data_IF_702039988293
#
_entry.id   IF_702039988293
#
_cell.length_a   1.000
_cell.length_b   1.000
_cell.length_c   1.000
_cell.angle_alpha   90.00
_cell.angle_beta   90.00
_cell.angle_gamma   90.00
#
_symmetry.space_group_name_H-M   'P 1'
#
loop_
_entity.id
_entity.type
_entity.pdbx_description
1 polymer ?
#
# COMPACT_ATOMS: atom_id res chain seq x y z
N UNK A 1 -16.63 79.48 -43.19
CA UNK A 1 -15.54 78.22 -42.39
C UNK A 1 -16.15 77.25 -43.00
N UNK A 2 -15.15 76.43 -43.77
CA UNK A 2 -15.71 75.69 -44.97
C UNK A 2 -14.97 74.69 -44.67
N UNK A 3 -16.20 73.71 -43.98
CA UNK A 3 -15.57 72.04 -43.76
C UNK A 3 -15.28 71.11 -45.08
N UNK A 4 -13.76 70.96 -45.32
CA UNK A 4 -13.19 69.99 -45.95
C UNK A 4 -13.81 68.52 -45.99
N UNK A 5 -14.73 67.97 -46.26
CA UNK A 5 -14.94 66.73 -46.53
C UNK A 5 -13.59 65.68 -46.96
N UNK A 6 -12.75 65.29 -46.12
CA UNK A 6 -12.30 64.16 -46.94
C UNK A 6 -12.76 63.17 -47.17
N UNK A 7 -12.99 63.05 -48.25
CA UNK A 7 -13.37 61.89 -49.17
C UNK A 7 -12.18 60.70 -49.07
N UNK A 8 -12.71 59.50 -48.40
CA UNK A 8 -12.24 58.30 -47.97
C UNK A 8 -11.61 57.51 -49.74
N UNK A 9 -10.23 57.98 -50.15
CA UNK A 9 -9.81 56.98 -51.52
C UNK A 9 -10.64 55.86 -51.07
N UNK A 10 -11.22 56.19 -52.69
CA UNK A 10 -11.04 54.40 -53.64
C UNK A 10 -11.50 53.35 -53.05
N UNK A 11 -12.29 52.73 -53.01
CA UNK A 11 -12.64 50.96 -52.91
C UNK A 11 -12.35 50.97 -54.06
N UNK A 12 -10.88 50.62 -54.63
CA UNK A 12 -10.76 49.63 -55.29
C UNK A 12 -10.49 47.86 -54.88
N UNK A 13 -11.68 47.29 -55.05
CA UNK A 13 -12.30 46.18 -55.04
C UNK A 13 -11.41 44.93 -55.64
N UNK A 14 -10.83 44.48 -54.32
CA UNK A 14 -9.78 43.24 -54.11
C UNK A 14 -9.92 42.14 -55.40
N UNK A 15 -8.52 42.04 -55.90
CA UNK A 15 -8.16 41.51 -57.32
C UNK A 15 -8.48 39.91 -56.88
N UNK A 16 -9.24 39.57 -57.81
CA UNK A 16 -9.37 37.86 -57.92
C UNK A 16 -8.50 37.31 -57.00
N UNK A 17 -6.90 37.75 -57.56
CA UNK A 17 -5.82 36.20 -57.59
C UNK A 17 -5.21 36.87 -55.88
N UNK A 18 -5.43 38.04 -55.48
CA UNK A 18 -5.36 38.37 -53.86
C UNK A 18 -6.26 37.82 -52.95
N UNK A 19 -7.49 37.33 -53.40
CA UNK A 19 -8.74 36.47 -52.80
C UNK A 19 -8.23 35.27 -52.93
N UNK A 20 -8.20 34.59 -54.09
CA UNK A 20 -7.30 33.46 -53.85
C UNK A 20 -5.70 33.28 -53.57
N UNK A 21 -4.94 33.73 -53.29
CA UNK A 21 -3.54 33.84 -52.62
C UNK A 21 -3.92 33.91 -50.95
N UNK A 22 -4.95 35.19 -50.71
CA UNK A 22 -5.18 34.75 -49.12
C UNK A 22 -6.36 33.78 -48.84
N UNK A 23 -6.99 32.84 -49.69
CA UNK A 23 -7.72 31.82 -49.12
C UNK A 23 -6.59 30.55 -49.13
N UNK A 24 -5.49 30.85 -50.05
CA UNK A 24 -5.19 29.19 -49.46
C UNK A 24 -4.00 29.28 -48.63
N UNK A 25 -3.43 30.50 -48.05
CA UNK A 25 -2.71 30.51 -46.45
C UNK A 25 -3.58 30.68 -45.39
N UNK A 26 -4.68 30.94 -45.68
CA UNK A 26 -5.85 30.59 -44.48
C UNK A 26 -5.81 29.11 -44.20
N UNK A 27 -6.27 28.46 -45.56
CA UNK A 27 -6.19 27.56 -45.33
C UNK A 27 -4.88 26.28 -45.10
N UNK A 28 -3.68 26.68 -45.13
CA UNK A 28 -2.80 26.43 -44.65
C UNK A 28 -2.85 26.94 -42.99
N UNK A 29 -3.12 27.69 -42.68
CA UNK A 29 -2.76 28.35 -41.59
C UNK A 29 -4.19 27.31 -40.58
N UNK A 30 -5.14 27.33 -41.06
CA UNK A 30 -6.28 26.10 -40.32
C UNK A 30 -5.95 24.80 -40.31
N UNK A 31 -5.27 24.30 -41.00
CA UNK A 31 -4.81 23.13 -41.21
C UNK A 31 -3.50 22.76 -40.32
N UNK A 32 -2.44 24.03 -40.34
CA UNK A 32 -1.26 24.13 -39.23
C UNK A 32 -2.36 24.12 -38.09
N UNK A 33 -3.17 25.06 -37.46
CA UNK A 33 -4.09 25.01 -36.27
C UNK A 33 -4.33 23.82 -35.99
N UNK A 34 -5.22 23.37 -36.80
CA UNK A 34 -5.98 21.63 -36.34
C UNK A 34 -4.86 20.41 -36.17
N UNK A 35 -4.01 20.41 -37.03
CA UNK A 35 -2.75 19.37 -36.57
C UNK A 35 -2.07 20.07 -35.36
N UNK A 36 -1.86 21.08 -34.98
CA UNK A 36 -1.31 21.37 -33.61
C UNK A 36 -2.32 21.10 -31.94
N UNK A 37 -3.42 21.46 -32.76
CA UNK A 37 -4.54 20.85 -31.93
C UNK A 37 -5.02 19.10 -31.44
N UNK A 38 -4.62 18.86 -32.59
CA UNK A 38 -4.68 17.00 -32.20
C UNK A 38 -3.87 16.67 -31.90
N UNK A 39 -2.77 16.75 -32.10
CA UNK A 39 -1.63 16.54 -31.38
C UNK A 39 -1.41 16.92 -29.89
N UNK A 40 -2.21 17.89 -29.29
CA UNK A 40 -2.12 18.93 -28.23
C UNK A 40 -3.63 17.70 -27.63
N UNK A 41 -4.34 17.61 -27.84
CA UNK A 41 -5.61 16.64 -27.64
C UNK A 41 -4.87 15.51 -27.19
N UNK A 42 -3.67 14.65 -28.07
CA UNK A 42 -3.51 13.41 -28.37
C UNK A 42 -2.44 13.40 -27.18
N UNK A 43 -1.71 14.18 -26.95
CA UNK A 43 -0.68 14.34 -25.66
C UNK A 43 -1.38 14.68 -24.74
N UNK A 44 -2.33 15.11 -23.98
CA UNK A 44 -2.97 15.49 -23.25
C UNK A 44 -3.86 14.23 -22.74
N UNK A 45 -4.15 13.34 -23.94
CA UNK A 45 -4.96 12.27 -23.33
C UNK A 45 -4.02 10.67 -22.59
N UNK A 46 -2.59 11.23 -23.38
CA UNK A 46 -1.85 9.91 -23.26
C UNK A 46 -1.31 10.63 -22.01
N UNK A 47 -0.83 11.63 -21.37
CA UNK A 47 -0.19 11.91 -20.17
C UNK A 47 -1.84 11.51 -19.13
N UNK A 48 -3.18 12.13 -19.18
CA UNK A 48 -3.95 11.73 -18.14
C UNK A 48 -4.12 10.54 -18.29
N UNK A 49 -3.99 10.03 -19.05
CA UNK A 49 -3.91 7.86 -18.84
C UNK A 49 -2.98 7.56 -18.35
N UNK A 50 -1.55 8.22 -18.31
CA UNK A 50 -0.22 7.73 -17.73
C UNK A 50 -0.72 8.22 -16.20
N UNK A 51 -1.00 8.87 -15.85
CA UNK A 51 -1.14 9.64 -14.70
C UNK A 51 -2.12 8.43 -14.00
N UNK A 52 -3.33 8.65 -14.36
CA UNK A 52 -4.48 7.25 -13.86
C UNK A 52 -3.81 6.16 -13.49
N UNK A 53 -2.83 5.27 -13.84
CA UNK A 53 -2.61 4.01 -14.34
C UNK A 53 -1.75 4.56 -13.00
N UNK A 54 -0.91 5.16 -12.86
CA UNK A 54 0.38 5.95 -11.89
C UNK A 54 -0.44 5.53 -10.10
N UNK A 55 -1.72 6.43 -10.65
CA UNK A 55 -2.64 6.73 -9.32
C UNK A 55 -3.64 5.23 -9.24
N UNK A 56 -3.51 4.69 -9.92
CA UNK A 56 -4.04 3.43 -9.64
C UNK A 56 -3.18 2.17 -9.10
N UNK A 57 -1.98 2.35 -9.47
CA UNK A 57 -0.88 1.62 -9.01
C UNK A 57 -0.60 1.56 -7.39
N UNK A 58 -0.62 3.37 -7.08
CA UNK A 58 -0.07 3.93 -5.73
C UNK A 58 -1.47 3.46 -4.96
N UNK A 59 -2.56 3.67 -5.33
CA UNK A 59 -3.78 3.06 -4.44
C UNK A 59 -3.87 1.57 -3.90
N UNK A 60 -3.32 0.78 -4.94
CA UNK A 60 -2.91 -0.75 -4.94
C UNK A 60 -1.84 -0.79 -3.74
N UNK A 61 -0.79 -0.27 -3.91
CA UNK A 61 0.34 -0.27 -3.04
C UNK A 61 -0.02 0.26 -1.98
N UNK A 62 -0.86 1.47 -1.84
CA UNK A 62 -1.16 1.71 -0.28
C UNK A 62 -1.98 1.00 0.35
N UNK A 63 -2.87 0.25 -0.27
CA UNK A 63 -3.94 -0.91 0.47
C UNK A 63 -3.13 -1.77 0.76
N UNK A 64 -1.85 -2.29 -0.11
CA UNK A 64 -1.55 -3.02 0.31
C UNK A 64 -0.39 -2.85 2.05
N UNK A 65 0.16 -1.96 1.67
CA UNK A 65 0.60 -1.08 3.43
C UNK A 65 -0.38 -1.07 4.44
N UNK A 66 -1.42 -0.78 4.02
CA UNK A 66 -2.52 -0.44 5.19
C UNK A 66 -2.78 -1.67 6.06
N UNK A 67 -3.31 -2.91 5.11
CA UNK A 67 -2.98 -3.98 5.79
C UNK A 67 -2.27 -4.76 5.90
N UNK A 68 -0.87 -4.60 5.67
CA UNK A 68 0.39 -5.51 6.06
C UNK A 68 0.66 -4.83 7.32
N UNK A 69 0.77 -3.18 7.23
CA UNK A 69 0.88 -2.45 8.50
C UNK A 69 -0.51 -2.78 9.74
N UNK A 70 -1.62 -2.85 9.40
CA UNK A 70 -2.66 -2.83 10.64
C UNK A 70 -2.72 -4.93 10.74
N UNK A 71 -1.65 -5.35 10.45
CA UNK A 71 -1.66 -7.06 10.79
C UNK A 71 -1.89 -7.55 12.19
N UNK A 72 -2.57 -8.35 12.55
CA UNK A 72 -3.13 -8.37 13.74
C UNK A 72 -1.91 -9.60 14.52
N UNK A 73 -0.95 -9.77 15.33
CA UNK A 73 -1.10 -10.70 16.38
C UNK A 73 -0.73 -10.47 17.71
N UNK A 74 -1.56 -11.09 18.82
CA UNK A 74 -0.95 -10.79 20.33
C UNK A 74 0.73 -10.52 20.92
N UNK A 75 0.97 -11.65 19.49
CA UNK A 75 2.82 -11.50 20.19
C UNK A 75 3.02 -10.48 19.94
N UNK A 76 2.37 -9.12 19.54
CA UNK A 76 3.28 -7.56 19.01
C UNK A 76 3.30 -7.25 20.62
N UNK A 77 2.22 -7.93 21.60
CA UNK A 77 1.85 -7.18 22.86
C UNK A 77 1.88 -8.27 24.29
N UNK A 78 1.71 -9.21 23.78
CA UNK A 78 1.79 -10.20 24.92
C UNK A 78 2.60 -11.54 24.42
N UNK A 79 3.14 -12.18 25.49
CA UNK A 79 4.01 -13.67 24.99
C UNK A 79 3.28 -14.79 24.74
N UNK A 80 3.47 -15.64 24.27
CA UNK A 80 2.74 -16.86 24.44
C UNK A 80 2.78 -17.58 25.22
N UNK A 81 1.56 -18.04 25.63
CA UNK A 81 1.49 -18.94 26.80
C UNK A 81 1.58 -20.30 26.88
N UNK A 82 2.35 -20.73 27.72
CA UNK A 82 3.20 -21.82 28.29
C UNK A 82 2.07 -22.71 29.20
N UNK A 83 1.49 -23.93 28.61
CA UNK A 83 -0.21 -24.34 28.91
C UNK A 83 -0.42 -23.80 30.39
N UNK A 84 -1.55 -23.05 30.39
CA UNK A 84 -2.05 -22.29 31.25
C UNK A 84 -3.20 -23.34 32.33
N UNK A 85 -2.89 -23.53 33.65
CA UNK A 85 -3.42 -24.82 34.08
C UNK A 85 -4.94 -23.89 34.85
N UNK A 86 -5.40 -22.85 34.02
CA UNK A 86 -6.67 -22.01 34.84
C UNK A 86 -8.20 -22.09 34.16
N UNK A 87 -8.29 -21.89 32.83
CA UNK A 87 -9.19 -22.07 31.90
C UNK A 87 -8.97 -22.95 31.01
N UNK A 88 -8.82 -24.18 31.09
CA UNK A 88 -8.59 -25.16 29.87
C UNK A 88 -9.89 -25.13 28.90
N UNK A 89 -11.14 -25.06 28.65
CA UNK A 89 -12.02 -25.04 27.87
C UNK A 89 -12.05 -23.58 26.80
N UNK A 90 -11.63 -22.71 27.37
CA UNK A 90 -11.57 -21.29 26.55
C UNK A 90 -10.48 -21.50 25.47
N UNK A 91 -8.96 -22.24 26.18
CA UNK A 91 -8.52 -21.70 25.06
C UNK A 91 -7.95 -23.00 24.39
N UNK A 92 -8.43 -24.07 24.36
CA UNK A 92 -8.57 -25.40 24.07
C UNK A 92 -8.91 -25.47 22.39
N UNK A 93 -10.23 -25.06 23.13
CA UNK A 93 -10.71 -24.69 21.25
C UNK A 93 -10.46 -24.14 19.79
N UNK A 94 -9.37 -23.51 20.56
CA UNK A 94 -8.21 -22.31 19.46
C UNK A 94 -7.07 -23.44 19.25
N UNK A 95 -6.97 -24.20 19.50
CA UNK A 95 -5.09 -25.13 19.62
C UNK A 95 -5.96 -26.46 18.45
N UNK A 96 -5.02 -26.33 17.43
CA UNK A 96 -4.90 -27.64 16.26
C UNK A 96 -6.22 -27.25 15.24
N UNK A 97 -6.18 -25.91 15.07
CA UNK A 97 -7.19 -25.14 14.21
C UNK A 97 -6.41 -24.67 12.98
N UNK A 98 -6.22 -24.60 11.76
CA UNK A 98 -5.90 -24.03 10.48
C UNK A 98 -5.03 -22.77 10.82
N UNK A 99 -6.10 -21.65 11.36
CA UNK A 99 -6.00 -20.52 11.17
C UNK A 99 -5.35 -20.00 12.95
N UNK A 100 -5.77 -20.78 13.32
CA UNK A 100 -4.67 -20.07 15.19
C UNK A 100 -3.54 -21.27 15.30
N UNK A 101 -2.88 -20.62 16.04
CA UNK A 101 -1.64 -21.69 16.05
C UNK A 101 -1.77 -21.95 17.95
N UNK A 102 -2.37 -21.02 19.07
CA UNK A 102 -2.05 -21.43 20.23
C UNK A 102 -2.86 -19.56 20.68
N UNK A 103 -2.79 -20.01 22.41
CA UNK A 103 -3.35 -18.55 22.94
C UNK A 103 -2.12 -17.74 23.65
N UNK A 104 -2.69 -16.65 23.31
CA UNK A 104 -1.36 -15.72 24.16
C UNK A 104 -1.84 -16.05 25.70
N UNK A 105 -0.78 -15.29 26.55
CA UNK A 105 -1.04 -15.44 28.22
C UNK A 105 -1.96 -14.05 28.62
N UNK A 106 -2.81 -13.84 27.45
CA UNK A 106 -3.44 -12.74 28.07
C UNK A 106 -4.88 -13.56 27.02
N UNK A 107 -5.14 -14.58 26.56
CA UNK A 107 -5.71 -15.65 26.13
C UNK A 107 -6.51 -15.12 25.24
N UNK A 108 -5.73 -14.01 24.07
CA UNK A 108 -6.04 -14.40 22.84
C UNK A 108 -5.54 -14.87 21.71
N UNK A 109 -6.49 -15.64 20.74
CA UNK A 109 -5.63 -16.04 19.86
C UNK A 109 -4.91 -15.68 18.81
N UNK A 110 -3.39 -16.63 18.64
CA UNK A 110 -2.63 -16.25 18.13
C UNK A 110 -2.83 -16.55 16.53
N UNK A 111 -3.14 -15.58 15.23
CA UNK A 111 -3.64 -16.15 14.43
C UNK A 111 -2.20 -16.89 13.28
N UNK A 112 -2.23 -17.68 12.36
CA UNK A 112 -1.27 -18.08 11.42
C UNK A 112 -1.10 -16.89 10.66
N UNK A 113 -0.02 -16.01 9.90
CA UNK A 113 0.20 -16.20 8.58
C UNK A 113 0.59 -17.23 7.64
N UNK A 114 -0.19 -17.21 6.81
CA UNK A 114 -0.45 -18.43 6.22
C UNK A 114 0.13 -17.85 4.34
N UNK A 115 1.48 -18.21 3.88
CA UNK A 115 1.86 -18.09 2.55
C UNK A 115 1.48 -19.78 1.76
N UNK A 116 0.71 -20.20 0.67
CA UNK A 116 0.71 -21.26 0.27
C UNK A 116 2.37 -21.43 -1.03
N UNK A 117 1.90 -20.11 -1.41
CA UNK A 117 3.09 -19.55 -2.61
C UNK A 117 3.74 -18.13 -2.41
N UNK A 118 5.19 -17.83 -3.11
CA UNK A 118 5.30 -16.68 -2.68
C UNK A 118 4.28 -15.60 -3.34
N UNK A 119 3.18 -15.97 -3.65
CA UNK A 119 2.26 -15.36 -4.69
C UNK A 119 0.73 -14.86 -3.89
N UNK A 120 1.27 -15.13 -2.85
CA UNK A 120 -0.54 -15.74 -2.13
C UNK A 120 -0.26 -15.68 -0.74
N UNK A 121 -0.83 -14.48 0.14
CA UNK A 121 -0.77 -14.00 1.47
C UNK A 121 -1.83 -14.27 2.43
N UNK A 122 -2.05 -14.96 3.30
CA UNK A 122 -3.30 -14.75 4.34
C UNK A 122 -2.99 -14.48 5.73
N UNK A 123 -3.65 -13.83 5.91
CA UNK A 123 -3.46 -13.05 7.81
C UNK A 123 -4.67 -12.47 8.34
N UNK A 124 -4.41 -11.71 9.63
CA UNK A 124 -5.27 -11.26 9.76
C UNK A 124 -4.87 -10.02 10.06
N UNK A 125 -5.92 -8.96 9.99
CA UNK A 125 -5.89 -7.67 10.38
C UNK A 125 -6.81 -6.88 11.46
N UNK A 126 -6.64 -5.92 12.21
CA UNK A 126 -7.56 -5.50 13.44
C UNK A 126 -8.00 -3.98 12.69
N UNK A 127 -7.72 -3.28 11.95
CA UNK A 127 -8.41 -2.08 11.75
C UNK A 127 -9.48 -2.70 10.23
N UNK A 128 -10.23 -3.20 10.57
CA UNK A 128 -11.74 -3.62 9.53
C UNK A 128 -12.56 -2.91 9.71
N UNK A 129 -13.11 -1.72 8.82
CA UNK A 129 -14.21 -0.94 9.03
C UNK A 129 -15.51 -1.54 8.47
N UNK A 130 -16.75 -0.98 9.12
CA UNK A 130 -17.94 -1.80 8.74
C UNK A 130 -18.28 -0.60 7.51
N UNK A 131 -19.33 -1.24 6.73
CA UNK A 131 -18.97 -0.14 5.24
C UNK A 131 -21.13 -0.02 5.54
N UNK A 132 -21.39 -0.67 6.53
CA UNK A 132 -23.52 -0.62 6.36
C UNK A 132 -23.05 -1.01 8.05
N UNK A 133 -24.61 0.04 8.14
CA UNK A 133 -24.94 0.19 9.82
C UNK A 133 -25.23 -1.36 9.89
N UNK A 134 -25.54 -1.49 11.23
CA UNK A 134 -26.02 -2.62 11.82
C UNK A 134 -25.47 -4.11 10.71
N UNK A 135 -24.41 -4.13 10.53
CA UNK A 135 -23.61 -5.04 9.76
C UNK A 135 -22.95 -5.78 11.10
N UNK A 136 -22.90 -7.24 10.80
CA UNK A 136 -22.24 -8.49 11.80
C UNK A 136 -21.20 -8.67 11.09
N UNK A 137 -20.26 -6.95 11.49
CA UNK A 137 -19.08 -7.25 11.13
C UNK A 137 -17.63 -7.22 12.34
N UNK A 138 -17.07 -7.63 12.20
CA UNK A 138 -16.12 -7.30 13.50
C UNK A 138 -14.77 -6.31 12.62
N UNK A 139 -14.57 -5.80 13.68
CA UNK A 139 -13.22 -4.89 13.30
C UNK A 139 -11.89 -5.83 13.02
N UNK A 140 -11.77 -7.13 13.24
CA UNK A 140 -11.24 -7.82 13.06
C UNK A 140 -11.58 -8.42 11.26
N UNK A 141 -10.58 -8.80 10.12
CA UNK A 141 -11.14 -9.35 9.51
C UNK A 141 -9.92 -10.38 9.10
N UNK A 142 -9.68 -11.26 7.92
CA UNK A 142 -8.71 -12.09 7.53
C UNK A 142 -9.06 -11.47 6.20
N UNK A 143 -8.10 -11.12 5.54
CA UNK A 143 -7.64 -11.00 3.95
C UNK A 143 -6.99 -12.12 3.60
N UNK A 144 -6.72 -11.78 2.25
CA UNK A 144 -6.24 -13.08 1.15
C UNK A 144 -6.10 -11.98 0.11
N UNK A 145 -4.47 -12.48 -0.04
CA UNK A 145 -3.91 -11.50 -1.30
C UNK A 145 -3.90 -12.75 -2.54
N UNK A 146 -3.75 -13.03 -3.40
CA UNK A 146 -3.43 -13.73 -4.10
C UNK A 146 -3.77 -13.14 -6.08
N UNK A 147 -2.39 -13.86 -6.97
CA UNK A 147 -2.83 -13.76 -8.22
C UNK A 147 -3.74 -14.73 -9.31
N UNK A 148 -4.02 -13.81 -9.95
CA UNK A 148 -5.48 -14.69 -11.01
C UNK A 148 -5.03 -13.78 -12.35
N UNK A 149 -5.07 -14.61 -13.35
CA UNK A 149 -5.16 -14.30 -14.55
C UNK A 149 -5.67 -13.00 -15.09
N UNK A 150 -5.11 -12.46 -15.50
CA UNK A 150 -6.26 -10.09 -15.91
C UNK A 150 -6.74 -10.60 -16.99
N UNK A 151 -8.13 -10.50 -16.86
CA UNK A 151 -9.05 -10.55 -17.74
C UNK A 151 -8.85 -9.35 -18.33
N UNK A 152 -9.08 -9.33 -19.70
CA UNK A 152 -9.43 -7.87 -20.34
C UNK A 152 -11.05 -7.63 -20.57
N UNK A 153 -11.21 -6.79 -20.20
CA UNK A 153 -12.63 -5.92 -20.51
C UNK A 153 -12.86 -5.60 -21.86
N UNK A 154 -13.78 -5.75 -22.08
CA UNK A 154 -14.53 -5.31 -23.63
C UNK A 154 -14.56 -3.46 -23.18
N UNK A 155 -13.61 -2.64 -24.37
CA UNK A 155 -13.46 -1.33 -23.96
C UNK A 155 -12.07 -0.83 -23.14
N UNK A 156 -11.49 -1.82 -23.00
CA UNK A 156 -10.13 -1.03 -22.57
C UNK A 156 -9.52 -1.17 -24.23
N UNK A 157 -9.26 0.24 -24.58
CA UNK A 157 -8.36 0.42 -25.62
C UNK A 157 -6.99 0.56 -25.68
N UNK A 158 -6.62 -0.64 -25.32
CA UNK A 158 -4.86 -0.76 -25.17
C UNK A 158 -4.35 -0.98 -26.43
N UNK A 159 -3.88 -0.47 -27.25
CA UNK A 159 -3.08 -0.26 -28.38
C UNK A 159 -1.68 -1.15 -28.04
N UNK A 160 -1.05 -1.53 -27.12
CA UNK A 160 -0.10 -2.48 -26.93
C UNK A 160 -0.06 -3.84 -26.94
N UNK A 161 -1.49 -4.33 -26.46
CA UNK A 161 -1.81 -5.77 -26.77
C UNK A 161 -2.03 -6.22 -28.79
N UNK A 162 -1.72 -5.23 -29.21
CA UNK A 162 -1.99 -5.56 -30.65
C UNK A 162 -1.24 -5.39 -31.60
N UNK A 163 0.14 -4.69 -30.98
CA UNK A 163 1.16 -4.49 -32.01
C UNK A 163 2.15 -5.97 -32.00
N UNK A 164 1.83 -6.94 -33.13
CA UNK A 164 2.58 -7.85 -33.96
C UNK A 164 3.89 -8.08 -33.77
N UNK A 165 4.41 -8.18 -31.72
CA UNK A 165 6.28 -8.23 -31.65
C UNK A 165 6.02 -8.33 -30.71
N UNK A 166 4.85 -7.69 -29.16
CA UNK A 166 5.18 -8.21 -27.58
C UNK A 166 4.93 -9.70 -27.44
N UNK A 167 5.83 -10.31 -26.99
CA UNK A 167 5.80 -11.58 -26.45
C UNK A 167 4.77 -11.69 -26.32
N UNK A 168 3.84 -12.87 -25.69
CA UNK A 168 3.03 -13.54 -25.10
C UNK A 168 2.96 -13.84 -23.64
N UNK A 169 3.31 -12.91 -22.94
CA UNK A 169 3.47 -12.46 -21.68
C UNK A 169 2.14 -12.53 -21.30
N UNK A 170 1.60 -13.82 -20.47
CA UNK A 170 0.29 -13.49 -19.33
C UNK A 170 0.65 -12.71 -18.24
N UNK A 171 -0.66 -11.87 -18.68
CA UNK A 171 -0.64 -10.54 -17.64
C UNK A 171 -1.42 -10.99 -16.85
N UNK A 172 -1.28 -10.83 -15.51
CA UNK A 172 -2.12 -11.05 -14.49
C UNK A 172 -2.64 -10.05 -13.31
N UNK A 173 -3.61 -10.22 -12.18
CA UNK A 173 -4.01 -9.34 -11.42
C UNK A 173 -3.31 -9.76 -10.26
N UNK A 174 -3.39 -8.79 -9.39
CA UNK A 174 -3.50 -9.26 -7.99
C UNK A 174 -5.01 -8.72 -7.21
N UNK A 175 -5.59 -9.87 -6.97
CA UNK A 175 -6.76 -9.38 -6.11
C UNK A 175 -7.10 -9.78 -4.68
N UNK A 176 -7.38 -9.07 -3.74
CA UNK A 176 -7.51 -9.38 -2.51
C UNK A 176 -9.25 -9.53 -2.24
N UNK A 177 -9.32 -10.71 -1.39
CA UNK A 177 -10.33 -11.12 -0.56
C UNK A 177 -10.56 -10.62 0.67
N UNK A 178 -11.42 -10.55 1.41
CA UNK A 178 -11.74 -10.27 2.87
C UNK A 178 -13.13 -11.16 3.29
N UNK A 179 -12.84 -11.58 4.82
CA UNK A 179 -13.55 -11.79 5.29
C UNK A 179 -13.97 -11.65 6.70
N UNK A 180 -15.04 -10.71 6.82
CA UNK A 180 -15.12 -10.25 8.36
C UNK A 180 -16.27 -10.94 9.22
N UNK A 181 -17.61 -11.40 8.76
CA UNK A 181 -18.13 -12.15 9.36
C UNK A 181 -17.95 -12.89 10.44
N UNK A 182 -17.53 -14.02 10.70
CA UNK A 182 -16.96 -14.75 11.92
C UNK A 182 -15.12 -14.81 11.71
N UNK A 183 -14.63 -13.90 12.25
CA UNK A 183 -12.63 -13.56 12.12
C UNK A 183 -12.33 -14.90 13.01
N UNK A 184 -13.05 -15.36 14.06
CA UNK A 184 -12.55 -16.27 15.18
C UNK A 184 -13.31 -18.07 14.97
N UNK A 185 -14.16 -17.96 13.72
CA UNK A 185 -14.34 -19.08 13.36
C UNK A 185 -13.17 -20.16 13.04
N UNK A 186 -13.41 -21.30 13.47
CA UNK A 186 -12.27 -22.30 13.09
C UNK A 186 -12.36 -22.90 12.56
N UNK A 187 -13.47 -22.80 11.32
CA UNK A 187 -13.60 -23.05 10.23
C UNK A 187 -12.79 -22.63 8.90
N UNK A 188 -12.24 -23.28 7.84
CA UNK A 188 -11.68 -22.91 7.21
C UNK A 188 -12.69 -21.16 6.38
N UNK A 189 -11.77 -21.02 5.79
CA UNK A 189 -12.26 -19.57 5.04
C UNK A 189 -12.43 -20.20 3.58
N UNK A 190 -13.71 -20.20 2.95
CA UNK A 190 -14.24 -20.45 1.38
C UNK A 190 -14.30 -19.54 0.96
N UNK A 191 -12.98 -18.96 0.12
CA UNK A 191 -12.17 -18.16 -0.66
C UNK A 191 -12.94 -17.80 -1.90
N UNK A 192 -13.91 -18.90 -2.23
CA UNK A 192 -13.81 -19.19 -3.82
C UNK A 192 -15.76 -18.25 -3.55
N UNK A 193 -15.94 -18.33 -2.26
CA UNK A 193 -17.36 -17.39 -2.19
C UNK A 193 -17.28 -16.30 -1.66
N UNK A 194 -15.86 -15.55 -1.29
CA UNK A 194 -15.58 -14.22 -0.20
C UNK A 194 -15.61 -13.49 -2.00
N UNK A 195 -16.31 -12.39 -1.55
CA UNK A 195 -15.68 -11.52 -2.81
C UNK A 195 -14.65 -10.86 -3.26
N UNK A 196 -13.69 -10.71 -4.17
CA UNK A 196 -12.54 -10.55 -4.15
C UNK A 196 -12.33 -9.45 -5.65
N UNK A 197 -11.57 -8.74 -4.92
CA UNK A 197 -11.70 -7.13 -5.73
C UNK A 197 -9.91 -7.13 -6.86
N UNK A 198 -9.80 -6.58 -7.91
CA UNK A 198 -8.14 -5.97 -8.08
C UNK A 198 -8.14 -4.98 -7.41
N UNK A 199 -6.70 -5.26 -6.81
CA UNK A 199 -5.69 -4.26 -6.13
C UNK A 199 -4.58 -3.65 -6.98
N UNK A 200 -4.10 -4.79 -8.26
CA UNK A 200 -3.12 -4.08 -9.05
C UNK A 200 -3.52 -5.02 -10.50
N UNK A 201 -3.43 -4.78 -11.61
CA UNK A 201 -3.63 -4.95 -12.43
C UNK A 201 -2.35 -5.18 -13.74
N UNK A 202 -2.34 -5.74 -14.94
CA UNK A 202 -1.33 -6.04 -15.59
C UNK A 202 0.08 -5.99 -15.01
N UNK A 203 -0.19 -6.95 -13.95
CA UNK A 203 1.07 -7.49 -13.31
C UNK A 203 1.84 -8.69 -14.20
N UNK A 204 3.19 -8.73 -14.38
CA UNK A 204 3.93 -9.55 -15.09
C UNK A 204 4.62 -10.52 -13.93
N UNK A 205 5.11 -9.78 -12.90
CA UNK A 205 5.50 -10.97 -11.69
C UNK A 205 5.04 -9.98 -10.37
N UNK A 206 4.43 -10.53 -9.34
CA UNK A 206 4.37 -10.29 -8.04
C UNK A 206 5.12 -11.43 -7.00
N UNK A 207 6.24 -10.98 -5.91
CA UNK A 207 6.48 -11.97 -4.69
C UNK A 207 6.64 -11.03 -3.43
N UNK A 208 5.85 -11.90 -2.83
CA UNK A 208 6.19 -11.66 -1.12
C UNK A 208 7.57 -12.22 -0.88
N UNK A 209 8.43 -11.31 -0.17
CA UNK A 209 9.40 -11.70 1.00
C UNK A 209 9.29 -10.92 2.20
N UNK A 210 9.89 -11.89 3.35
CA UNK A 210 9.45 -11.97 4.69
C UNK A 210 10.74 -11.45 5.67
N UNK A 211 10.67 -10.59 6.39
CA UNK A 211 11.86 -10.38 7.49
C UNK A 211 12.10 -11.10 8.29
N UNK A 212 13.65 -11.98 8.12
CA UNK A 212 13.72 -12.97 9.24
C UNK A 212 14.79 -12.00 10.07
N UNK A 213 14.58 -11.68 11.33
CA UNK A 213 15.65 -11.09 12.52
C UNK A 213 16.52 -11.49 12.73
N UNK A 214 16.77 -12.84 12.49
CA UNK A 214 18.43 -13.60 12.88
C UNK A 214 18.95 -13.32 11.84
N UNK A 215 18.94 -13.84 10.34
CA UNK A 215 19.56 -13.79 9.25
C UNK A 215 19.98 -12.26 9.02
N UNK A 216 18.95 -11.24 9.25
CA UNK A 216 19.09 -9.65 8.35
C UNK A 216 18.74 -9.53 7.22
N UNK A 217 18.04 -10.30 6.57
CA UNK A 217 17.41 -10.87 5.53
C UNK A 217 16.09 -10.81 5.25
N UNK A 218 15.93 -10.42 3.81
CA UNK A 218 14.26 -10.81 3.55
C UNK A 218 14.67 -12.35 2.88
N UNK A 219 13.73 -13.16 3.28
CA UNK A 219 13.14 -14.73 2.45
C UNK A 219 12.04 -14.41 1.90
N UNK A 220 12.16 -15.31 0.56
CA UNK A 220 11.12 -15.86 -0.15
C UNK A 220 10.30 -16.83 0.50
N UNK A 221 10.49 -17.62 1.69
CA UNK A 221 9.67 -18.81 2.31
C UNK A 221 9.61 -18.33 3.41
N UNK A 222 7.86 -18.68 3.92
CA UNK A 222 7.60 -18.23 4.95
C UNK A 222 8.08 -19.04 6.46
N UNK A 223 8.60 -20.36 5.60
CA UNK A 223 8.83 -21.08 6.43
C UNK A 223 10.32 -20.91 7.14
N UNK A 224 11.26 -20.80 6.37
CA UNK A 224 12.23 -20.21 6.71
C UNK A 224 12.89 -19.36 7.83
N UNK A 225 11.81 -18.37 8.06
CA UNK A 225 11.27 -17.40 8.93
C UNK A 225 11.46 -17.67 10.38
N UNK A 226 12.39 -17.87 11.57
CA UNK A 226 12.20 -18.09 12.84
C UNK A 226 10.75 -17.32 13.27
N UNK A 227 9.68 -18.40 13.82
CA UNK A 227 8.28 -17.74 14.24
C UNK A 227 7.99 -16.93 12.82
N UNK A 228 8.18 -17.49 11.53
CA UNK A 228 7.62 -16.31 10.66
C UNK A 228 5.84 -16.27 10.24
N UNK A 229 5.47 -17.88 10.66
CA UNK A 229 4.04 -17.91 10.63
C UNK A 229 3.25 -17.32 11.45
N UNK A 230 3.68 -17.13 13.23
CA UNK A 230 2.89 -16.37 14.18
C UNK A 230 3.48 -14.89 13.71
N UNK A 231 4.47 -14.45 13.84
CA UNK A 231 5.47 -13.06 14.06
C UNK A 231 6.14 -12.55 12.73
N UNK A 232 5.63 -11.54 11.96
CA UNK A 232 6.61 -11.02 11.11
C UNK A 232 6.47 -9.35 11.54
N UNK A 233 7.80 -8.77 11.20
CA UNK A 233 7.61 -7.45 11.53
C UNK A 233 8.19 -6.43 9.93
N UNK A 234 8.33 -7.43 9.25
CA UNK A 234 8.56 -6.15 7.94
C UNK A 234 7.89 -7.34 6.83
N UNK A 235 7.93 -6.80 5.51
CA UNK A 235 7.69 -7.44 4.02
C UNK A 235 8.05 -6.77 3.45
N UNK A 236 8.63 -7.34 2.16
CA UNK A 236 9.16 -6.45 0.94
C UNK A 236 7.96 -7.16 0.04
N UNK A 237 7.51 -6.23 -0.70
CA UNK A 237 6.64 -6.58 -2.05
C UNK A 237 7.69 -6.00 -2.96
N UNK A 238 8.03 -7.29 -4.15
CA UNK A 238 8.12 -6.99 -5.42
C UNK A 238 7.64 -7.04 -6.49
N UNK A 239 7.19 -5.97 -7.26
CA UNK A 239 6.23 -6.39 -8.32
C UNK A 239 7.20 -6.21 -9.94
N UNK A 240 6.48 -6.33 -11.03
CA UNK A 240 6.93 -5.86 -12.37
C UNK A 240 5.39 -5.87 -12.75
N UNK A 241 4.97 -4.55 -13.70
CA UNK A 241 4.32 -4.56 -14.00
C UNK A 241 4.15 -3.74 -15.11
N UNK A 242 2.96 -4.01 -16.16
CA UNK A 242 2.96 -3.39 -17.93
C UNK A 242 2.35 -2.34 -17.59
N UNK A 243 2.95 -0.91 -18.49
CA UNK A 243 2.14 0.40 -18.72
C UNK A 243 1.14 -0.17 -19.99
N UNK A 244 0.54 1.06 -20.16
CA UNK A 244 -0.51 1.14 -21.64
C UNK A 244 0.61 1.18 -22.87
N UNK A 245 2.17 1.28 -22.46
CA UNK A 245 2.99 1.63 -23.73
C UNK A 245 3.85 0.25 -24.13
N UNK A 246 3.45 -0.92 -23.19
CA UNK A 246 3.85 -1.84 -23.32
C UNK A 246 5.14 -2.26 -22.50
N UNK A 247 5.48 -1.20 -21.59
CA UNK A 247 7.14 -0.96 -21.07
C UNK A 247 7.01 -1.74 -19.90
N UNK A 248 7.27 -2.46 -19.33
CA UNK A 248 7.79 -3.17 -17.94
C UNK A 248 8.37 -2.58 -17.08
N UNK A 249 7.94 -2.50 -15.86
CA UNK A 249 8.47 -1.09 -14.71
C UNK A 249 8.20 -2.32 -13.07
N UNK A 250 9.49 -2.30 -12.49
CA UNK A 250 9.67 -2.76 -11.39
C UNK A 250 9.66 -1.92 -10.17
N UNK A 251 8.80 -2.35 -9.57
CA UNK A 251 9.19 -1.32 -8.36
C UNK A 251 9.21 -2.63 -7.13
N UNK A 252 9.62 -2.08 -5.95
CA UNK A 252 10.19 -2.95 -5.02
C UNK A 252 9.90 -2.25 -3.70
N UNK A 253 8.97 -2.48 -2.72
CA UNK A 253 9.16 -1.46 -1.40
C UNK A 253 8.70 -2.50 -0.19
N UNK A 254 9.48 -1.80 1.24
CA UNK A 254 9.15 -2.46 2.11
C UNK A 254 8.38 -1.53 3.28
N UNK A 255 7.52 -2.61 3.73
CA UNK A 255 6.26 -2.30 4.69
C UNK A 255 6.38 -2.46 5.85
N UNK A 256 6.48 -2.02 7.34
CA UNK A 256 6.71 -2.43 8.48
C UNK A 256 5.23 -2.82 9.00
N UNK A 257 5.10 -3.22 10.22
CA UNK A 257 3.68 -3.26 10.63
C UNK A 257 4.02 -2.00 11.85
N UNK A 258 3.25 -1.51 12.09
CA UNK A 258 2.86 -0.21 13.20
C UNK A 258 2.96 -0.77 14.54
N UNK A 259 3.30 -1.84 14.97
CA UNK A 259 3.45 -2.22 16.14
C UNK A 259 4.94 -2.29 16.56
N UNK A 260 5.12 -1.49 17.95
CA UNK A 260 6.32 -1.08 18.99
C UNK A 260 6.85 -2.45 18.92
N UNK A 261 8.14 -2.63 19.00
CA UNK A 261 8.92 -3.64 19.59
C UNK A 261 8.67 -4.13 20.87
N UNK A 262 8.10 -5.71 20.63
CA UNK A 262 7.88 -6.53 22.54
C UNK A 262 8.89 -7.63 21.98
N UNK A 263 9.83 -7.31 23.09
CA UNK A 263 10.41 -8.18 23.90
C UNK A 263 9.80 -9.37 24.96
N UNK A 264 9.34 -10.30 24.90
CA UNK A 264 8.71 -10.86 25.71
C UNK A 264 9.65 -11.20 26.86
N UNK A 265 10.03 -10.31 28.45
CA UNK A 265 11.33 -11.14 29.13
C UNK A 265 10.63 -12.81 29.70
N UNK A 266 11.65 -13.64 28.88
CA UNK A 266 11.97 -14.95 29.71
C UNK A 266 11.49 -15.05 31.19
N UNK A 267 10.35 -15.45 31.64
CA UNK A 267 10.25 -15.88 32.35
C UNK A 267 11.42 -16.15 33.53
N UNK A 268 12.41 -15.55 34.50
CA UNK A 268 12.93 -16.08 35.33
C UNK A 268 12.25 -17.41 36.01
N UNK A 269 12.88 -18.51 35.32
CA UNK A 269 12.94 -20.00 36.47
C UNK A 269 12.72 -19.48 37.78
N UNK A 270 11.43 -19.89 38.35
CA UNK A 270 11.33 -20.32 40.23
C UNK A 270 12.37 -21.22 40.45
N UNK A 271 13.37 -22.03 39.98
CA UNK A 271 14.39 -22.54 40.36
C UNK A 271 15.26 -21.85 39.87
N UNK A 272 15.77 -21.23 39.14
CA UNK A 272 17.18 -20.95 39.49
C UNK A 272 17.60 -19.45 40.37
N UNK A 273 17.90 -20.05 41.75
CA UNK A 273 17.79 -19.53 42.95
C UNK A 273 19.29 -19.30 42.48
N UNK A 274 19.72 -18.21 42.05
CA UNK A 274 20.55 -17.58 42.24
C UNK A 274 21.42 -17.07 43.83
N UNK A 275 21.76 -17.68 44.88
CA UNK A 275 22.12 -17.45 45.89
C UNK A 275 23.73 -16.18 45.72
N UNK A 276 22.88 -15.52 46.11
CA UNK A 276 24.10 -13.83 45.99
C UNK A 276 23.19 -12.62 47.01
N UNK A 277 23.63 -13.16 48.11
CA UNK A 277 23.61 -12.34 49.52
C UNK A 277 24.11 -11.51 48.95
N UNK A 278 24.07 -10.40 49.05
CA UNK A 278 24.99 -8.71 48.66
C UNK A 278 24.10 -7.46 48.97
N UNK A 279 24.02 -7.08 50.20
CA UNK A 279 23.15 -5.97 50.74
C UNK A 279 24.35 -4.66 50.60
N UNK A 280 24.11 -3.62 50.47
CA UNK A 280 25.26 -2.47 50.14
C UNK A 280 24.48 -1.74 49.28
N UNK A 281 23.97 -0.19 49.45
CA UNK A 281 23.11 0.41 49.04
C UNK A 281 23.98 1.70 48.34
N UNK A 282 23.23 2.34 46.92
CA UNK A 282 23.46 3.51 46.54
C UNK A 282 22.56 3.84 45.85
N UNK A 283 22.30 5.34 46.12
CA UNK A 283 21.35 5.92 45.11
C UNK A 283 22.81 6.70 44.45
N UNK A 284 22.71 6.27 42.92
CA UNK A 284 23.29 7.26 42.43
C UNK A 284 22.67 7.53 41.11
N UNK A 285 21.89 8.85 41.10
CA UNK A 285 21.49 9.74 39.76
C UNK A 285 22.19 9.56 38.98
N UNK A 286 22.46 9.31 37.61
CA UNK A 286 22.95 9.50 36.10
C UNK A 286 21.99 9.17 35.22
N UNK A 287 21.37 10.10 34.34
CA UNK A 287 20.44 9.99 33.01
C UNK A 287 21.07 9.63 32.39
N UNK A 288 21.07 9.11 31.19
CA UNK A 288 21.55 9.23 29.90
C UNK A 288 21.19 9.60 28.63
N UNK A 289 20.73 10.76 29.06
CA UNK A 289 19.73 11.79 28.25
C UNK A 289 20.84 13.29 27.96
N UNK A 290 22.04 13.15 27.71
CA UNK A 290 22.72 14.56 26.90
C UNK A 290 23.24 13.52 26.01
N UNK A 291 23.29 13.76 24.65
CA UNK A 291 24.21 14.01 23.44
C UNK A 291 23.37 13.67 22.67
N UNK A 292 22.47 15.37 21.99
CA UNK A 292 22.10 15.47 20.65
C UNK A 292 21.37 17.06 21.06
N UNK A 293 22.23 17.81 19.98
CA UNK A 293 21.62 19.36 19.86
C UNK A 293 22.85 20.11 20.05
N UNK A 294 23.72 20.24 19.45
CA UNK A 294 24.28 21.78 18.88
C UNK A 294 23.20 22.84 19.26
N UNK A 295 23.85 23.71 19.63
CA UNK A 295 23.22 25.45 19.77
C UNK A 295 23.08 25.78 18.26
N UNK A 296 22.30 26.58 17.93
CA UNK A 296 22.80 27.99 18.08
C UNK A 296 21.54 28.79 18.48
N UNK A 297 21.40 29.61 19.29
CA UNK A 297 21.28 31.05 19.91
C UNK A 297 20.57 31.93 18.61
N UNK A 298 19.58 31.99 18.28
CA UNK A 298 19.22 33.19 17.57
C UNK A 298 17.78 33.67 18.57
N UNK A 299 18.22 34.81 19.02
CA UNK A 299 17.19 36.00 19.48
C UNK A 299 16.11 36.32 18.73
N UNK A 300 14.94 36.25 19.50
CA UNK A 300 13.86 37.09 19.62
C UNK A 300 13.48 37.20 21.07
N UNK A 301 13.82 38.18 21.22
CA UNK A 301 12.64 39.00 22.55
C UNK A 301 11.40 38.99 22.54
N UNK A 302 10.51 38.29 22.95
CA UNK A 302 8.84 38.83 22.92
C UNK A 302 8.68 39.49 24.22
N UNK A 303 8.82 41.05 23.27
CA UNK A 303 8.35 42.03 24.27
C UNK A 303 6.54 42.11 24.83
N UNK A 304 6.47 41.95 25.35
CA UNK A 304 4.85 41.93 26.19
C UNK A 304 4.90 43.76 26.24
N UNK A 305 3.74 44.05 25.49
CA UNK A 305 3.38 45.63 25.57
C UNK A 305 1.33 45.41 25.30
N UNK A 306 0.71 45.68 26.25
CA UNK A 306 -0.65 46.45 25.98
C UNK A 306 -1.29 46.77 24.79
N UNK A 307 -2.43 46.68 24.98
CA UNK A 307 -3.68 47.67 24.31
C UNK A 307 -4.80 47.21 24.20
N UNK A 308 -5.54 47.28 24.87
CA UNK A 308 -7.18 47.70 25.19
C UNK A 308 -7.89 47.71 23.74
N UNK A 309 -8.96 46.92 23.39
CA UNK A 309 -10.59 47.49 22.77
C UNK A 309 -10.94 46.32 23.14
#
# INVERSE_FOLDING_TARGET
MILKNKTIPGEEGFTLIEVMVATVILTFLTFGIVKMTDNSILTKERVTAEDQEALRIEMGIARIEEDLASLYTPLFFAAKAEAAPLEEEAFSRYEGGEKFAFTSTLGHPVPFIISADKTTLEFMVYNNRRRVEDSKQSTFAWVRYSLRKWERKEGDDDEAASGSGSSNKELLELVRAQSAEDPFSLEKIDWEKVKAYPVLSRITAFEFNFWDEKSKKFLESLTEVENGKQLLRAFKIKFTWMNKQGVELEESKIIRTNWPYFKAKAKKDPNSSSTSSGFGGAIDGSDPLKDFGNDPSGIFKDGGSDGDE
#
